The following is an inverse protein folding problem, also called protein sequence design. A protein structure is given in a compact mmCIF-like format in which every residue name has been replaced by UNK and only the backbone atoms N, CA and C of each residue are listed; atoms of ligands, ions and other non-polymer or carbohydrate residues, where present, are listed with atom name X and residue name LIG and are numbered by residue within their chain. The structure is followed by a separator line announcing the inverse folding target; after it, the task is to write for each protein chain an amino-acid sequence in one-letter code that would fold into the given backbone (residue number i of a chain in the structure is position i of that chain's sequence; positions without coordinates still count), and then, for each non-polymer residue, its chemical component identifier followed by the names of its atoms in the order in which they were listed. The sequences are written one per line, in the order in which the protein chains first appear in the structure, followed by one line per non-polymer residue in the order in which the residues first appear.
data_IF_512394099558
#
_entry.id   IF_512394099558
#
_cell.length_a   1.000
_cell.length_b   1.000
_cell.length_c   1.000
_cell.angle_alpha   90.00
_cell.angle_beta   90.00
_cell.angle_gamma   90.00
#
_symmetry.space_group_name_H-M   'P 1'
#
loop_
_entity.id
_entity.type
_entity.pdbx_description
1 polymer ?
#
# COMPACT_ATOMS: atom_id res chain seq x y z
N UNK A 1 -0.63 6.60 -19.65
CA UNK A 1 0.12 7.88 -19.80
C UNK A 1 -0.06 8.18 -18.62
N UNK A 2 0.78 8.54 -17.67
CA UNK A 2 0.93 9.24 -16.47
C UNK A 2 0.09 10.64 -16.68
N UNK A 3 -0.24 11.39 -15.95
CA UNK A 3 -1.49 12.33 -15.71
C UNK A 3 -0.40 13.50 -15.18
N UNK A 4 -0.30 14.58 -15.80
CA UNK A 4 0.18 15.60 -15.10
C UNK A 4 -0.27 16.38 -14.04
N UNK A 5 0.28 16.91 -12.47
CA UNK A 5 -0.13 16.78 -11.40
C UNK A 5 -1.83 17.97 -11.42
N UNK A 6 -1.90 18.88 -12.41
CA UNK A 6 -3.08 19.44 -12.63
C UNK A 6 -4.27 18.98 -13.37
N UNK A 7 -3.71 17.85 -14.21
CA UNK A 7 -4.78 16.93 -14.68
C UNK A 7 -5.43 16.37 -13.40
N UNK A 8 -4.48 15.36 -12.55
CA UNK A 8 -4.87 14.39 -11.14
C UNK A 8 -5.83 15.24 -10.37
N UNK A 9 -5.49 16.70 -10.08
CA UNK A 9 -6.28 17.65 -9.18
C UNK A 9 -7.94 17.91 -9.66
N UNK A 10 -7.89 18.14 -11.32
CA UNK A 10 -9.39 18.20 -12.10
C UNK A 10 -10.03 16.92 -12.02
N UNK A 11 -9.32 15.67 -12.29
CA UNK A 11 -10.29 14.39 -12.31
C UNK A 11 -10.68 13.72 -10.87
N UNK A 12 -9.86 14.37 -9.71
CA UNK A 12 -9.93 14.31 -8.53
C UNK A 12 -10.99 14.79 -8.24
N UNK A 13 -11.29 16.06 -8.40
CA UNK A 13 -12.16 16.84 -7.62
C UNK A 13 -13.52 16.49 -8.88
N UNK A 14 -13.78 16.25 -9.85
CA UNK A 14 -14.66 16.11 -10.77
C UNK A 14 -15.51 14.78 -10.62
N UNK A 15 -14.18 13.95 -10.03
CA UNK A 15 -14.94 12.30 -10.39
C UNK A 15 -14.59 11.14 -8.81
N UNK A 16 -14.08 12.10 -7.56
CA UNK A 16 -14.02 11.52 -6.45
C UNK A 16 -14.73 12.45 -5.59
N UNK A 17 -16.09 11.63 -5.12
CA UNK A 17 -16.70 11.66 -3.52
C UNK A 17 -15.80 12.89 -3.03
N UNK A 18 -16.28 14.07 -2.40
CA UNK A 18 -15.38 15.18 -1.34
C UNK A 18 -15.45 14.57 0.38
N UNK A 19 -14.66 13.71 0.47
CA UNK A 19 -14.92 13.15 1.69
C UNK A 19 -14.00 13.43 2.63
N UNK A 20 -12.19 14.29 2.07
CA UNK A 20 -11.20 15.06 2.79
C UNK A 20 -11.31 16.35 1.97
N UNK A 21 -10.10 16.57 2.82
CA UNK A 21 -9.27 17.75 1.83
C UNK A 21 -8.06 17.68 1.58
N UNK A 22 -7.95 17.03 0.30
CA UNK A 22 -6.50 16.65 -0.16
C UNK A 22 -5.28 17.84 -0.13
N UNK A 23 -3.90 17.74 0.28
CA UNK A 23 -3.42 19.08 0.02
C UNK A 23 -2.53 19.15 -1.25
N UNK A 24 -2.19 17.77 -1.43
CA UNK A 24 -0.84 17.59 -2.09
C UNK A 24 -1.16 15.98 -2.86
N UNK A 25 -0.17 16.26 -4.67
CA UNK A 25 -0.22 15.05 -5.18
C UNK A 25 0.96 13.95 -4.99
N UNK A 26 0.65 13.07 -3.90
CA UNK A 26 2.18 11.93 -3.71
C UNK A 26 2.31 11.33 -5.02
N UNK A 27 3.18 11.01 -5.24
CA UNK A 27 3.84 10.31 -6.31
C UNK A 27 5.27 9.13 -6.37
N UNK A 28 5.66 9.29 -4.88
CA UNK A 28 6.52 8.32 -4.76
C UNK A 28 7.02 8.11 -3.90
N UNK A 29 7.06 6.75 -2.71
CA UNK A 29 7.31 6.80 -1.19
C UNK A 29 8.02 5.56 -1.25
N UNK A 30 9.06 5.49 -0.58
CA UNK A 30 10.57 4.80 -0.24
C UNK A 30 11.07 4.56 1.37
N UNK A 31 11.18 4.12 2.27
CA UNK A 31 11.39 3.98 3.53
C UNK A 31 10.25 4.53 4.31
N UNK A 32 11.01 5.66 4.60
CA UNK A 32 10.28 6.67 5.50
C UNK A 32 10.02 7.91 5.08
N UNK A 33 10.12 7.96 3.71
CA UNK A 33 10.18 9.10 2.67
C UNK A 33 9.05 8.79 1.59
N UNK A 34 8.84 10.24 1.41
CA UNK A 34 7.82 10.84 0.44
C UNK A 34 8.06 11.98 -0.41
N UNK A 35 7.55 11.49 -2.12
CA UNK A 35 7.86 12.69 -2.86
C UNK A 35 6.31 12.65 -3.13
N UNK A 36 6.26 14.61 -3.67
CA UNK A 36 5.09 14.94 -4.54
C UNK A 36 5.66 15.32 -5.79
N UNK A 37 4.46 15.03 -6.60
CA UNK A 37 4.69 15.77 -8.08
C UNK A 37 4.87 16.59 -8.46
N UNK A 38 6.03 17.71 -7.38
CA UNK A 38 6.35 18.81 -7.35
C UNK A 38 8.01 18.25 -7.07
N UNK A 39 8.41 17.51 -6.91
CA UNK A 39 9.71 17.03 -6.49
C UNK A 39 10.46 16.82 -5.31
N UNK A 40 8.97 17.96 -4.46
CA UNK A 40 9.27 17.65 -2.82
C UNK A 40 9.45 16.34 -2.12
N UNK A 41 10.66 16.16 -0.80
CA UNK A 41 10.60 15.10 -0.54
C UNK A 41 10.16 15.74 1.06
N UNK A 42 9.60 14.57 1.78
CA UNK A 42 8.54 14.57 2.72
C UNK A 42 9.61 13.37 4.12
N UNK A 43 9.46 13.65 5.39
CA UNK A 43 9.80 12.47 6.09
C UNK A 43 8.42 12.32 6.79
N UNK A 44 7.88 11.08 6.12
CA UNK A 44 6.80 10.02 6.44
C UNK A 44 6.12 10.23 8.09
N UNK A 45 6.19 10.95 9.18
CA UNK A 45 5.55 10.55 10.41
C UNK A 45 3.91 10.59 10.55
N UNK A 46 3.30 10.60 9.28
CA UNK A 46 1.83 9.55 9.34
C UNK A 46 1.93 8.39 9.29
N UNK A 47 2.84 7.72 8.58
CA UNK A 47 2.61 6.25 8.11
C UNK A 47 1.47 5.81 7.94
N UNK A 48 0.54 6.47 7.08
CA UNK A 48 -0.82 6.20 6.71
C UNK A 48 -1.87 5.68 7.79
N UNK A 49 -1.63 6.00 8.60
CA UNK A 49 -1.93 5.41 10.23
C UNK A 49 -1.21 4.47 11.14
N UNK A 50 0.11 4.06 11.08
CA UNK A 50 0.63 3.32 11.10
C UNK A 50 0.35 2.25 10.07
N UNK A 51 0.06 2.25 8.66
CA UNK A 51 -0.15 1.11 7.72
C UNK A 51 1.21 0.94 7.24
N UNK A 52 1.68 1.59 6.73
CA UNK A 52 3.28 1.44 6.21
C UNK A 52 4.32 1.63 7.20
N UNK A 53 4.12 0.70 8.31
CA UNK A 53 4.94 0.50 9.27
C UNK A 53 7.17 -0.13 8.91
N UNK A 54 6.62 -1.16 7.92
CA UNK A 54 7.97 -1.36 7.09
C UNK A 54 8.30 -0.53 6.41
N UNK A 55 7.90 0.60 5.92
CA UNK A 55 8.13 2.07 4.97
C UNK A 55 7.49 1.52 3.80
N UNK A 56 7.14 2.50 3.01
CA UNK A 56 7.05 2.61 2.19
C UNK A 56 7.46 2.08 0.75
N UNK A 57 6.56 1.35 -0.45
CA UNK A 57 7.81 0.18 -1.24
C UNK A 57 8.76 -0.78 -0.60
N UNK A 58 8.07 -1.23 0.58
CA UNK A 58 8.83 -2.34 1.11
C UNK A 58 9.63 -3.34 -0.08
N UNK A 59 10.76 -3.88 -0.03
CA UNK A 59 10.90 -4.58 -1.75
C UNK A 59 10.34 -6.10 -1.29
N UNK A 60 10.50 -6.62 -0.14
CA UNK A 60 10.16 -7.75 0.06
C UNK A 60 9.05 -7.85 -0.24
N UNK A 61 7.81 -7.06 0.22
CA UNK A 61 6.64 -6.91 0.73
C UNK A 61 5.98 -6.72 -0.96
N UNK A 62 6.53 -6.03 -1.45
CA UNK A 62 6.24 -5.71 -2.72
C UNK A 62 6.30 -7.14 -4.12
N UNK A 63 7.92 -7.48 -3.88
CA UNK A 63 7.57 -8.88 -4.60
C UNK A 63 7.31 -9.75 -4.19
N UNK A 64 6.99 -10.12 -3.15
CA UNK A 64 5.26 -10.86 -2.26
C UNK A 64 4.48 -11.12 -3.18
N UNK A 65 3.97 -9.72 -3.03
CA UNK A 65 2.73 -9.22 -3.77
C UNK A 65 2.62 -9.30 -5.28
N UNK A 66 3.85 -9.42 -5.44
CA UNK A 66 3.72 -9.25 -7.07
C UNK A 66 3.44 -10.39 -7.75
N UNK A 67 4.58 -11.44 -7.10
CA UNK A 67 4.77 -12.58 -6.94
C UNK A 67 3.23 -13.78 -6.96
N UNK A 68 2.91 -13.18 -5.73
CA UNK A 68 1.46 -13.89 -5.32
C UNK A 68 0.04 -13.59 -6.87
N UNK A 69 0.38 -12.14 -6.88
CA UNK A 69 -1.06 -11.84 -7.95
C UNK A 69 -0.77 -12.25 -9.30
N UNK A 70 0.61 -12.62 -9.43
CA UNK A 70 0.59 -13.59 -11.05
C UNK A 70 0.76 -14.92 -10.69
N UNK A 71 0.14 -15.70 -9.67
CA UNK A 71 0.12 -17.03 -9.41
C UNK A 71 -1.63 -17.26 -8.94
N UNK A 72 -2.29 -16.83 -8.15
CA UNK A 72 -3.79 -16.46 -8.05
C UNK A 72 -3.85 -15.32 -7.15
N UNK A 73 -4.52 -14.59 -7.34
CA UNK A 73 -4.94 -13.15 -6.82
C UNK A 73 -5.95 -13.38 -6.00
N UNK A 74 -7.51 -14.10 -6.26
CA UNK A 74 -8.08 -14.05 -5.22
C UNK A 74 -8.84 -15.19 -5.66
N UNK A 75 -9.61 -16.24 -4.01
CA UNK A 75 -10.50 -17.32 -4.18
C UNK A 75 -11.30 -16.60 -3.23
N UNK A 76 -12.49 -17.23 -3.13
CA UNK A 76 -13.51 -17.38 -1.54
C UNK A 76 -12.78 -18.57 -0.64
N UNK A 77 -13.11 -18.26 0.43
CA UNK A 77 -12.57 -18.52 1.64
C UNK A 77 -13.42 -20.44 1.93
N UNK A 78 -14.28 -20.23 0.66
CA UNK A 78 -14.29 -21.89 0.67
C UNK A 78 -13.65 -22.63 -0.11
N UNK A 79 -12.09 -22.48 -0.16
CA UNK A 79 -10.71 -23.08 -0.97
C UNK A 79 -10.04 -23.05 0.14
N UNK A 80 -8.85 -23.78 0.73
CA UNK A 80 -7.57 -23.40 0.89
C UNK A 80 -6.67 -23.12 0.28
N UNK A 81 -5.91 -21.92 0.70
CA UNK A 81 -5.08 -21.44 -0.09
C UNK A 81 -3.54 -21.49 1.02
N UNK A 82 -2.48 -22.11 0.47
CA UNK A 82 -1.03 -22.33 1.62
C UNK A 82 -0.55 -21.32 1.86
N UNK A 83 -0.77 -19.79 1.60
CA UNK A 83 -0.24 -18.69 2.22
C UNK A 83 -1.02 -18.38 3.82
N UNK A 84 -2.45 -18.43 3.52
CA UNK A 84 -3.16 -18.26 4.84
C UNK A 84 -3.10 -19.42 5.57
N UNK A 85 -2.84 -20.68 5.07
CA UNK A 85 -2.49 -21.72 6.11
C UNK A 85 -0.77 -21.70 6.83
N UNK A 86 -0.16 -21.23 6.47
CA UNK A 86 1.39 -20.75 6.73
C UNK A 86 1.16 -19.50 7.46
N UNK A 87 0.73 -18.64 7.48
CA UNK A 87 0.29 -17.41 7.85
C UNK A 87 -0.15 -17.63 9.52
N UNK A 88 -1.71 -18.40 9.20
CA UNK A 88 -1.95 -19.21 10.78
C UNK A 88 -1.00 -19.51 11.36
N UNK A 89 -0.16 -20.83 10.80
CA UNK A 89 0.85 -20.96 11.61
C UNK A 89 1.51 -20.05 12.51
N UNK A 90 2.28 -19.26 11.53
CA UNK A 90 3.59 -18.63 12.15
C UNK A 90 2.62 -17.37 13.03
N UNK A 91 1.80 -16.81 13.11
CA UNK A 91 0.61 -16.10 13.99
C UNK A 91 0.55 -17.11 14.78
N UNK A 92 -0.05 -17.89 15.28
CA UNK A 92 0.17 -19.11 16.26
C UNK A 92 1.16 -19.28 17.09
N UNK A 93 2.00 -19.35 17.09
CA UNK A 93 3.08 -19.43 17.12
C UNK A 93 3.90 -18.46 17.77
N UNK A 94 3.55 -17.00 17.31
CA UNK A 94 3.93 -15.94 17.83
C UNK A 94 3.45 -15.48 18.75
N UNK A 95 1.88 -16.14 18.93
CA UNK A 95 1.10 -14.65 19.81
C UNK A 95 0.88 -15.81 21.11
N UNK A 96 0.41 -17.05 20.51
CA UNK A 96 0.23 -18.05 22.03
C UNK A 96 0.55 -19.19 22.01
N UNK A 97 1.74 -18.95 22.00
CA UNK A 97 2.97 -20.37 22.52
C UNK A 97 2.50 -21.87 21.54
N UNK A 98 1.77 -21.85 20.92
CA UNK A 98 1.30 -22.66 20.28
C UNK A 98 -0.10 -23.08 20.90
#
# INVERSE_FOLDING_TARGET
MSLGKNDVIEAYEKHVMSTYIPDRVMVKGQGTRVWDADGQVYLDFGSGIAVTNTGHAHPVVAEAIANQARSLLHVSNLYYTENQAKLAQRLSMLSLKG
#
